data_IF_843744552554
#
_entry.id   IF_843744552554
#
_cell.length_a   1.000
_cell.length_b   1.000
_cell.length_c   1.000
_cell.angle_alpha   90.00
_cell.angle_beta   90.00
_cell.angle_gamma   90.00
#
_symmetry.space_group_name_H-M   'P 1'
#
loop_
_entity.id
_entity.type
_entity.pdbx_description
1 polymer ?
#
# COMPACT_ATOMS: atom_id res chain seq x y z
N UNK A 1 -21.00 -33.49 13.27
CA UNK A 1 -21.34 -33.05 12.04
C UNK A 1 -21.97 -31.62 11.49
N UNK A 2 -21.53 -30.57 11.57
CA UNK A 2 -21.59 -29.57 12.19
C UNK A 2 -21.26 -28.79 10.93
N UNK A 3 -21.98 -27.70 10.52
CA UNK A 3 -21.44 -26.89 9.29
C UNK A 3 -20.61 -26.34 8.95
N UNK A 4 -20.05 -26.29 8.83
CA UNK A 4 -18.28 -25.24 7.52
C UNK A 4 -18.88 -24.35 7.29
N UNK A 5 -19.42 -23.14 7.44
CA UNK A 5 -20.10 -21.96 6.31
C UNK A 5 -18.60 -21.98 6.08
N UNK A 6 -17.49 -22.14 5.08
CA UNK A 6 -16.87 -21.58 4.15
C UNK A 6 -17.83 -20.19 3.84
N UNK A 7 -17.26 -19.26 4.25
CA UNK A 7 -17.47 -17.44 3.52
C UNK A 7 -16.60 -17.63 1.99
N UNK A 8 -18.31 -17.35 1.53
CA UNK A 8 -17.57 -17.93 -0.36
C UNK A 8 -16.29 -16.99 -0.49
N UNK A 9 -15.19 -17.42 -1.49
CA UNK A 9 -14.70 -16.46 -2.24
C UNK A 9 -14.31 -14.73 -2.13
N UNK A 10 -13.08 -15.07 -1.42
CA UNK A 10 -12.53 -13.41 -1.42
C UNK A 10 -12.69 -12.80 -2.85
N UNK A 11 -12.67 -11.02 -2.06
CA UNK A 11 -12.12 -9.96 -3.06
C UNK A 11 -10.60 -10.15 -3.04
N UNK A 12 -10.40 -11.56 -3.72
CA UNK A 12 -8.77 -11.71 -4.93
C UNK A 12 -9.27 -10.29 -5.64
N UNK A 13 -8.65 -9.07 -5.33
CA UNK A 13 -8.07 -8.14 -6.38
C UNK A 13 -7.64 -9.31 -7.55
N UNK A 14 -8.15 -9.01 -8.77
CA UNK A 14 -7.98 -9.66 -10.33
C UNK A 14 -6.43 -10.43 -9.97
N UNK A 15 -6.01 -11.15 -10.12
CA UNK A 15 -4.93 -11.65 -10.38
C UNK A 15 -3.90 -10.80 -11.17
N UNK A 16 -4.10 -10.14 -11.66
CA UNK A 16 -3.72 -9.40 -13.04
C UNK A 16 -4.42 -7.90 -13.33
N UNK A 17 -4.30 -6.77 -12.35
CA UNK A 17 -4.90 -5.97 -12.63
C UNK A 17 -4.01 -4.73 -13.57
N UNK A 18 -4.14 -4.77 -14.67
CA UNK A 18 -2.96 -3.56 -15.53
C UNK A 18 -3.52 -2.56 -16.01
N UNK A 19 -2.73 -1.04 -15.56
CA UNK A 19 -3.48 -0.19 -16.40
C UNK A 19 -2.30 0.36 -17.39
N UNK A 20 -2.65 0.75 -18.33
CA UNK A 20 -1.93 1.02 -19.49
C UNK A 20 -2.13 3.13 -19.22
N UNK A 21 -1.19 3.60 -19.01
CA UNK A 21 -1.16 5.25 -19.00
C UNK A 21 -0.07 5.69 -20.25
N UNK A 22 -0.42 6.30 -20.86
CA UNK A 22 0.56 6.94 -22.29
C UNK A 22 -0.12 8.71 -22.50
N UNK A 23 0.79 9.01 -21.58
CA UNK A 23 0.53 10.51 -21.88
C UNK A 23 -0.74 11.03 -21.97
N UNK A 24 -1.32 11.21 -23.00
CA UNK A 24 -2.91 11.72 -22.65
C UNK A 24 -4.28 10.66 -22.74
N UNK A 25 -3.60 9.18 -22.35
CA UNK A 25 -4.85 8.58 -22.46
C UNK A 25 -4.80 7.17 -20.97
N UNK A 26 -5.16 6.65 -20.65
CA UNK A 26 -5.17 5.66 -19.69
C UNK A 26 -6.59 4.49 -20.31
N UNK A 27 -5.65 3.31 -19.80
CA UNK A 27 -6.61 2.47 -20.47
C UNK A 27 -6.48 1.05 -18.97
N UNK A 28 -7.86 0.36 -18.74
CA UNK A 28 -7.91 -0.25 -17.24
C UNK A 28 -7.97 -1.72 -17.96
N UNK A 29 -7.50 -2.84 -17.73
CA UNK A 29 -7.89 -4.22 -17.83
C UNK A 29 -8.78 -4.80 -17.43
N UNK A 30 -10.28 -5.25 -17.69
CA UNK A 30 -11.27 -5.71 -16.76
C UNK A 30 -11.23 -7.39 -17.37
N UNK A 31 -11.00 -7.99 -16.19
CA UNK A 31 -10.79 -9.35 -16.19
C UNK A 31 -12.26 -10.44 -16.28
N UNK A 32 -13.65 -9.25 -15.85
CA UNK A 32 -14.99 -9.87 -15.79
C UNK A 32 -15.75 -9.52 -16.78
N UNK A 33 -15.52 -8.64 -17.51
CA UNK A 33 -16.33 -8.30 -18.79
C UNK A 33 -16.42 -9.31 -20.29
N UNK A 34 -17.12 -9.49 -20.53
CA UNK A 34 -17.98 -10.29 -21.84
C UNK A 34 -17.53 -9.78 -22.82
N UNK A 35 -16.05 -9.07 -23.35
CA UNK A 35 -16.42 -7.90 -24.17
C UNK A 35 -14.62 -7.36 -24.28
N UNK A 36 -14.95 -6.27 -24.80
CA UNK A 36 -13.24 -5.31 -24.65
C UNK A 36 -12.57 -5.79 -23.38
N UNK A 37 -11.76 -6.01 -22.80
CA UNK A 37 -11.02 -5.99 -21.75
C UNK A 37 -9.86 -5.06 -21.74
N UNK A 38 -10.08 -4.08 -22.57
CA UNK A 38 -9.27 -3.16 -22.06
C UNK A 38 -10.07 -1.66 -22.55
N UNK A 39 -10.37 -1.02 -21.28
CA UNK A 39 -11.36 -0.17 -21.12
C UNK A 39 -10.79 1.16 -21.36
N UNK A 40 -10.92 2.37 -21.88
CA UNK A 40 -10.32 3.37 -21.59
C UNK A 40 -10.91 4.63 -20.74
N UNK A 41 -10.09 4.80 -19.96
CA UNK A 41 -10.49 5.69 -18.09
C UNK A 41 -10.70 6.94 -18.87
N UNK A 42 -11.61 7.76 -17.80
CA UNK A 42 -11.83 8.82 -17.93
C UNK A 42 -11.12 9.54 -17.34
N UNK A 43 -11.50 11.13 -17.80
CA UNK A 43 -10.18 12.32 -17.94
C UNK A 43 -10.28 12.06 -15.84
N UNK A 44 -11.46 12.06 -15.08
CA UNK A 44 -10.77 12.32 -13.78
C UNK A 44 -10.20 11.11 -13.39
N UNK A 45 -10.25 9.57 -13.46
CA UNK A 45 -9.72 8.50 -13.08
C UNK A 45 -8.38 8.50 -13.84
N UNK A 46 -8.15 8.87 -15.18
CA UNK A 46 -7.17 9.39 -15.29
C UNK A 46 -5.78 10.34 -14.48
N UNK A 47 -6.57 11.32 -13.67
CA UNK A 47 -5.86 11.86 -12.81
C UNK A 47 -5.73 11.81 -11.74
N UNK A 48 -6.36 10.71 -11.25
CA UNK A 48 -6.20 9.96 -10.06
C UNK A 48 -5.11 9.19 -10.20
N UNK A 49 -5.08 8.25 -11.12
CA UNK A 49 -4.42 7.28 -10.95
C UNK A 49 -2.78 7.79 -11.72
N UNK A 50 -3.13 8.81 -13.05
CA UNK A 50 -1.68 9.57 -13.34
C UNK A 50 -0.97 10.31 -11.98
N UNK A 51 -1.34 11.03 -11.35
CA UNK A 51 -0.77 11.21 -10.24
C UNK A 51 0.03 10.24 -9.15
N UNK A 52 -0.67 9.40 -8.79
CA UNK A 52 -0.43 8.02 -8.76
C UNK A 52 1.14 7.39 -9.14
N UNK A 53 1.21 7.67 -10.36
CA UNK A 53 1.85 7.14 -11.09
C UNK A 53 3.62 7.84 -11.37
N UNK A 54 3.21 9.19 -11.27
CA UNK A 54 3.89 10.61 -11.59
C UNK A 54 5.78 10.09 -10.36
N UNK A 55 6.46 9.73 -11.84
CA UNK A 55 7.85 9.19 -10.77
C UNK A 55 8.42 10.47 -9.99
N UNK A 56 7.98 11.78 -9.48
CA UNK A 56 7.87 12.39 -8.67
C UNK A 56 7.33 12.05 -7.79
N UNK A 57 5.85 11.57 -7.70
CA UNK A 57 5.11 10.59 -6.84
C UNK A 57 5.58 9.12 -6.07
N UNK A 58 6.67 8.61 -7.02
CA UNK A 58 7.07 7.90 -6.70
C UNK A 58 8.58 8.00 -5.97
N UNK A 59 8.60 9.67 -6.45
CA UNK A 59 9.97 9.63 -5.40
C UNK A 59 9.68 10.55 -4.03
N UNK A 60 9.03 11.14 -4.24
CA UNK A 60 8.44 11.68 -2.68
C UNK A 60 7.04 11.33 -2.15
N UNK A 61 6.91 10.45 -2.25
CA UNK A 61 5.83 9.36 -1.84
C UNK A 61 6.85 8.72 -1.06
N UNK A 62 7.97 8.05 -1.68
CA UNK A 62 9.01 7.84 -0.93
C UNK A 62 9.82 9.02 -0.47
N UNK A 63 9.19 10.10 -0.23
CA UNK A 63 9.95 11.42 0.78
C UNK A 63 9.42 10.79 2.27
N UNK A 64 10.86 9.64 2.41
CA UNK A 64 10.81 9.57 4.14
C UNK A 64 10.89 11.06 4.67
N UNK A 65 9.58 11.01 5.39
CA UNK A 65 9.79 12.50 6.35
C UNK A 65 10.84 12.68 7.36
N UNK A 66 11.83 12.53 7.01
CA UNK A 66 13.17 11.94 8.06
C UNK A 66 12.94 13.44 9.17
N UNK A 67 12.06 14.29 8.90
CA UNK A 67 11.28 14.93 10.20
C UNK A 67 10.82 14.27 11.25
N UNK A 68 10.67 13.14 10.65
CA UNK A 68 9.82 12.09 11.65
C UNK A 68 10.75 11.26 12.66
N UNK A 69 10.79 11.25 13.69
CA UNK A 69 11.93 10.34 14.76
C UNK A 69 11.56 8.83 14.81
N UNK A 70 12.39 7.90 13.73
CA UNK A 70 11.97 6.47 13.51
C UNK A 70 13.00 5.94 14.33
N UNK A 71 11.99 5.23 14.72
CA UNK A 71 12.90 3.72 15.65
C UNK A 71 13.52 3.31 15.06
N UNK A 72 14.99 2.81 15.34
CA UNK A 72 15.45 1.15 14.63
C UNK A 72 14.88 0.36 15.78
N UNK A 73 14.14 -0.64 14.79
CA UNK A 73 13.87 -2.00 15.25
C UNK A 73 15.14 -3.08 14.73
N UNK A 74 14.90 -4.51 15.57
CA UNK A 74 16.23 -4.97 15.41
C UNK A 74 15.82 -5.63 13.92
N UNK A 75 16.93 -6.12 13.46
CA UNK A 75 17.48 -6.50 11.90
C UNK A 75 16.13 -7.82 11.24
N UNK A 76 15.13 -6.99 10.83
CA UNK A 76 14.71 -8.37 9.99
C UNK A 76 15.12 -8.47 8.19
N UNK A 77 14.48 -9.94 8.12
CA UNK A 77 14.57 -11.02 6.63
C UNK A 77 13.03 -9.89 5.99
N UNK A 78 13.40 -9.57 4.78
CA UNK A 78 11.61 -8.94 4.31
C UNK A 78 12.45 -9.73 2.89
N UNK A 79 11.38 -10.23 2.22
CA UNK A 79 11.74 -10.31 0.80
C UNK A 79 13.22 -11.60 0.15
N UNK A 80 13.26 -12.10 1.75
CA UNK A 80 14.62 -12.84 1.11
C UNK A 80 15.83 -11.82 1.62
N UNK A 81 15.87 -10.87 1.81
CA UNK A 81 17.22 -9.67 2.37
C UNK A 81 17.06 -9.71 3.39
N UNK A 82 18.70 -9.34 4.64
CA UNK A 82 18.54 -8.85 5.53
C UNK A 82 18.17 -7.21 5.70
N UNK A 83 17.18 -6.66 6.08
CA UNK A 83 17.29 -5.47 6.35
C UNK A 83 17.45 -4.74 7.66
N UNK A 84 17.93 -3.77 7.34
CA UNK A 84 17.38 -2.17 8.74
C UNK A 84 15.67 -2.26 8.85
N UNK A 85 15.16 -2.42 10.09
CA UNK A 85 14.25 -1.99 10.40
C UNK A 85 14.09 -1.03 11.06
N UNK A 86 13.36 -0.05 10.41
CA UNK A 86 12.70 1.21 10.49
C UNK A 86 11.14 1.43 10.82
N UNK A 87 10.72 1.96 11.78
CA UNK A 87 9.68 2.18 12.15
C UNK A 87 9.14 3.65 12.26
N UNK A 88 7.73 4.59 12.10
CA UNK A 88 7.43 5.33 12.62
C UNK A 88 5.82 5.08 13.29
N UNK A 89 5.06 5.55 14.09
CA UNK A 89 3.70 5.91 14.41
C UNK A 89 3.27 7.05 14.56
N UNK A 90 2.29 7.29 13.84
CA UNK A 90 1.51 8.76 13.94
C UNK A 90 0.48 8.46 15.24
N UNK A 91 0.07 9.37 16.06
CA UNK A 91 -0.71 9.10 17.32
C UNK A 91 -1.70 9.88 17.22
N UNK A 92 -3.08 9.84 17.61
CA UNK A 92 -4.40 11.05 17.44
C UNK A 92 -4.60 10.88 18.94
N UNK A 93 -5.57 12.01 19.75
CA UNK A 93 -6.15 12.71 20.30
C UNK A 93 -7.76 11.90 19.71
N UNK A 94 -8.12 10.49 20.40
CA UNK A 94 -9.70 10.09 20.09
C UNK A 94 -11.04 11.39 21.27
N UNK A 95 -11.69 11.45 20.56
CA UNK A 95 -13.43 11.87 21.78
C UNK A 95 -13.24 11.88 23.17
N UNK A 96 -12.35 10.62 23.50
CA UNK A 96 -12.18 10.20 25.06
C UNK A 96 -10.90 10.58 25.55
N UNK A 97 -10.15 11.99 24.91
CA UNK A 97 -9.21 12.00 25.25
C UNK A 97 -7.63 11.38 25.42
N UNK A 98 -7.96 10.40 24.56
CA UNK A 98 -6.66 8.95 24.56
C UNK A 98 -6.12 9.07 23.34
N UNK A 99 -4.41 9.26 23.80
CA UNK A 99 -3.62 9.42 22.75
C UNK A 99 -3.97 7.78 21.76
N UNK A 100 -4.22 7.66 20.71
CA UNK A 100 -4.66 6.01 19.85
C UNK A 100 -3.61 6.20 18.46
N UNK A 101 -3.02 5.31 17.95
CA UNK A 101 -2.61 4.88 16.80
C UNK A 101 -3.42 5.57 15.66
N UNK A 102 -3.21 6.53 14.78
CA UNK A 102 -3.65 6.78 13.42
C UNK A 102 -2.61 5.81 12.37
N UNK A 103 -1.30 5.92 12.41
CA UNK A 103 -0.68 5.41 11.21
C UNK A 103 0.23 4.91 11.41
N UNK A 104 0.96 3.31 11.56
CA UNK A 104 2.26 3.10 11.48
C UNK A 104 2.56 2.87 10.35
N UNK A 105 4.22 2.98 9.83
CA UNK A 105 4.70 2.81 8.87
C UNK A 105 5.81 1.55 9.70
N UNK A 106 6.03 0.78 8.55
CA UNK A 106 7.56 0.36 8.50
C UNK A 106 8.00 0.10 7.56
N UNK A 107 9.54 0.07 7.48
CA UNK A 107 11.06 0.00 6.30
C UNK A 107 11.41 -0.53 6.71
N UNK A 108 11.78 -1.32 5.41
CA UNK A 108 12.53 -2.48 5.22
C UNK A 108 13.99 -2.05 4.20
N UNK A 109 14.87 -1.73 4.92
CA UNK A 109 16.26 -1.12 4.03
C UNK A 109 17.46 -1.90 3.91
N UNK A 110 17.63 -2.92 2.80
CA UNK A 110 18.65 -4.01 2.53
C UNK A 110 20.20 -3.22 2.81
N UNK A 111 20.91 -4.58 3.52
CA UNK A 111 21.93 -3.69 4.34
C UNK A 111 22.99 -3.51 3.53
N UNK A 112 23.01 -4.52 2.54
CA UNK A 112 24.07 -4.49 1.26
C UNK A 112 23.89 -3.17 0.35
N UNK A 113 22.79 -3.14 -0.02
CA UNK A 113 22.90 -1.73 -1.38
C UNK A 113 22.06 -0.64 -0.75
N UNK A 114 21.81 -0.36 0.70
CA UNK A 114 20.64 0.45 1.15
C UNK A 114 19.63 0.85 0.22
N UNK A 115 19.18 0.06 0.03
CA UNK A 115 17.96 0.23 -1.37
C UNK A 115 16.67 -0.22 -0.42
N UNK A 116 15.77 0.51 -0.43
CA UNK A 116 14.59 -0.06 0.34
C UNK A 116 13.81 -1.37 -0.52
N UNK A 117 13.85 -2.54 0.43
CA UNK A 117 13.34 -3.89 -0.53
C UNK A 117 11.50 -3.38 -0.15
N UNK A 118 11.27 -3.23 1.27
CA UNK A 118 9.76 -3.48 1.18
C UNK A 118 9.07 -1.64 2.82
N UNK A 119 7.49 -1.46 2.32
CA UNK A 119 7.27 -0.58 3.03
C UNK A 119 5.77 -1.14 3.84
N UNK A 120 5.31 -1.16 4.62
CA UNK A 120 4.03 -1.98 5.38
C UNK A 120 3.92 -0.20 5.86
N UNK A 121 2.22 0.16 5.43
CA UNK A 121 1.37 0.86 6.10
C UNK A 121 0.04 0.64 7.05
N UNK A 122 0.13 0.55 8.40
CA UNK A 122 -1.05 -0.04 8.75
C UNK A 122 -2.19 1.47 9.35
N UNK A 123 -3.00 1.55 8.73
CA UNK A 123 -3.74 2.44 9.42
C UNK A 123 -5.26 1.96 10.83
N UNK A 124 -4.98 3.09 11.43
CA UNK A 124 -5.79 2.97 12.45
C UNK A 124 -7.13 3.44 12.46
N UNK A 125 -8.52 3.46 12.78
CA UNK A 125 -9.84 3.37 12.94
C UNK A 125 -10.46 3.40 14.37
N UNK A 126 -10.07 4.82 15.38
CA UNK A 126 -10.59 4.58 16.89
C UNK A 126 -9.36 4.00 17.73
N UNK A 127 -8.19 3.46 17.29
CA UNK A 127 -7.02 2.63 17.38
C UNK A 127 -7.31 0.67 17.06
N UNK A 128 -8.25 0.68 16.29
CA UNK A 128 -8.37 -1.02 15.74
C UNK A 128 -8.11 -0.49 14.00
N UNK A 129 -7.26 -1.72 13.88
CA UNK A 129 -6.21 -1.74 12.27
C UNK A 129 -7.59 -1.76 11.67
N UNK A 130 -7.13 -0.84 10.95
CA UNK A 130 -8.75 -0.38 9.31
C UNK A 130 -7.89 -0.94 7.72
N UNK A 131 -6.62 -0.93 8.01
CA UNK A 131 -6.18 -1.31 6.62
C UNK A 131 -4.25 -1.22 6.88
N UNK A 132 -4.04 -2.30 6.26
CA UNK A 132 -2.65 -3.02 5.50
C UNK A 132 -1.91 -2.90 4.11
N UNK A 133 -1.03 -1.81 4.34
CA UNK A 133 -0.89 -1.60 3.04
C UNK A 133 0.91 -1.79 2.76
N UNK A 134 1.17 -3.17 2.04
CA UNK A 134 2.52 -2.99 1.77
C UNK A 134 2.97 -3.36 0.45
N UNK A 135 4.45 -2.42 0.28
CA UNK A 135 4.83 -2.32 -1.10
C UNK A 135 6.14 -2.59 -1.32
N UNK A 136 6.28 -3.60 -1.88
CA UNK A 136 7.58 -4.23 -2.50
C UNK A 136 8.51 -4.11 -3.55
N UNK A 137 9.84 -3.19 -3.41
CA UNK A 137 10.48 -2.28 -4.09
C UNK A 137 11.33 -3.11 -5.41
N UNK A 138 11.65 -3.03 -6.66
CA UNK A 138 12.02 -4.01 -7.45
C UNK A 138 12.46 -3.37 -8.55
N UNK A 139 13.60 -4.30 -9.33
CA UNK A 139 14.33 -3.64 -10.42
C UNK A 139 14.69 -2.23 -10.26
N UNK A 140 15.43 -1.73 -9.06
CA UNK A 140 16.07 -0.57 -9.06
C UNK A 140 16.84 -0.16 -10.48
N UNK A 141 16.66 0.86 -11.26
CA UNK A 141 17.82 0.96 -12.20
C UNK A 141 18.11 2.24 -11.82
N UNK A 142 19.83 2.44 -12.39
CA UNK A 142 19.96 4.35 -12.12
C UNK A 142 19.18 5.33 -13.01
N UNK A 143 19.28 6.10 -12.53
CA UNK A 143 18.52 7.82 -13.40
C UNK A 143 19.74 8.85 -13.28
N UNK A 144 19.64 9.78 -14.36
CA UNK A 144 20.84 10.17 -14.66
C UNK A 144 20.87 11.65 -14.21
N UNK A 145 19.34 11.57 -13.76
CA UNK A 145 18.91 12.93 -13.17
C UNK A 145 18.90 13.14 -11.45
N UNK A 146 19.21 12.11 -10.84
CA UNK A 146 19.24 11.67 -9.27
C UNK A 146 20.44 11.64 -8.94
N UNK A 147 21.76 11.97 -9.60
CA UNK A 147 22.99 12.11 -9.60
C UNK A 147 23.73 10.76 -9.04
N UNK A 148 23.62 9.90 -9.89
CA UNK A 148 23.51 8.24 -9.85
C UNK A 148 22.95 7.44 -9.08
N UNK A 149 21.41 8.19 -8.06
CA UNK A 149 20.90 7.43 -7.28
C UNK A 149 20.49 6.04 -8.44
N UNK A 150 19.70 5.36 -7.96
CA UNK A 150 19.13 4.10 -8.36
C UNK A 150 17.56 4.65 -7.69
N UNK A 151 16.45 4.33 -8.60
CA UNK A 151 14.60 4.33 -8.03
C UNK A 151 14.56 2.85 -8.41
N UNK A 152 13.18 2.37 -7.88
CA UNK A 152 12.14 1.36 -7.91
C UNK A 152 11.93 1.77 -9.37
N UNK A 153 11.83 0.75 -10.67
CA UNK A 153 11.18 0.62 -11.75
C UNK A 153 9.76 -0.27 -11.35
N UNK A 154 9.74 -1.02 -10.38
CA UNK A 154 8.32 -2.29 -10.31
C UNK A 154 8.13 -1.80 -8.99
N UNK A 155 7.19 -1.60 -8.44
CA UNK A 155 6.31 -1.53 -7.07
C UNK A 155 5.16 -2.61 -7.15
N UNK A 156 5.65 -3.84 -6.02
CA UNK A 156 4.32 -4.66 -6.13
C UNK A 156 3.61 -4.39 -4.70
N UNK A 157 1.85 -3.92 -5.24
CA UNK A 157 1.19 -3.79 -3.69
C UNK A 157 0.33 -4.55 -2.98
N UNK A 158 0.18 -5.16 -2.24
CA UNK A 158 -0.44 -5.32 -1.28
C UNK A 158 -1.62 -5.02 -0.17
N UNK A 159 -3.06 -5.17 -0.79
CA UNK A 159 -3.56 -3.97 0.33
C UNK A 159 -4.23 -5.48 1.11
N UNK A 160 -4.73 -4.56 2.10
CA UNK A 160 -5.72 -5.94 3.09
C UNK A 160 -6.33 -4.51 4.19
N UNK A 161 -7.59 -4.89 3.66
CA UNK A 161 -9.02 -4.08 4.44
C UNK A 161 -9.43 -4.82 5.54
N UNK A 162 -9.20 -4.33 6.99
CA UNK A 162 -9.88 -5.04 7.89
C UNK A 162 -11.31 -4.25 8.07
N UNK A 163 -12.56 -5.01 6.99
CA UNK A 163 -13.71 -4.58 7.67
C UNK A 163 -14.36 -5.68 9.13
N UNK A 164 -14.26 -4.80 10.03
CA UNK A 164 -14.97 -5.89 11.20
C UNK A 164 -16.68 -5.37 10.96
N UNK A 165 -17.40 -6.66 10.79
CA UNK A 165 -18.42 -6.85 10.67
C UNK A 165 -19.33 -5.98 12.00
N UNK A 166 -19.63 -4.76 11.83
CA UNK A 166 -20.21 -4.29 12.59
C UNK A 166 -21.95 -4.01 11.91
N UNK A 167 -22.45 -4.99 11.50
CA UNK A 167 -23.38 -4.79 10.91
C UNK A 167 -24.43 -6.13 11.78
N UNK A 168 -24.14 -6.55 12.61
CA UNK A 168 -24.85 -7.74 12.92
C UNK A 168 -25.64 -7.42 14.46
N UNK A 169 -25.07 -6.38 14.77
CA UNK A 169 -25.54 -5.69 16.13
C UNK A 169 -26.69 -4.59 16.31
N UNK A 170 -26.85 -3.88 14.86
CA UNK A 170 -28.19 -3.02 15.25
C UNK A 170 -29.48 -3.56 14.26
N UNK A 171 -29.75 -4.92 13.57
CA UNK A 171 -30.70 -5.17 13.27
C UNK A 171 -31.43 -6.23 14.27
N UNK A 172 -31.48 -6.34 15.61
CA UNK A 172 -32.03 -7.36 16.71
C UNK A 172 -32.05 -6.53 17.47
N UNK A 173 -32.61 -4.87 17.44
CA UNK A 173 -33.86 -4.39 18.65
C UNK A 173 -34.88 -3.57 18.34
N UNK A 174 -35.75 -4.15 17.57
CA UNK A 174 -37.50 -4.21 18.38
C UNK A 174 -37.87 -5.24 17.47
#
# INVERSE_FOLDING_TARGET
MGNTHELSSSEKMPDNYYEIINGPEAWSYQNRNVGEKWIKLNNSDYWDISNNLDLIHLVTSFRFDLWNKLELLPDETSDGRLCYHLSYTEKIVNAKNRVIPKTEYHFFIDKENFQLVSSEKTTFEDGNRNSFERKVYQYYRRITIVNKGKIPHKICTNLKIFMEILFIKKLGKK
#
